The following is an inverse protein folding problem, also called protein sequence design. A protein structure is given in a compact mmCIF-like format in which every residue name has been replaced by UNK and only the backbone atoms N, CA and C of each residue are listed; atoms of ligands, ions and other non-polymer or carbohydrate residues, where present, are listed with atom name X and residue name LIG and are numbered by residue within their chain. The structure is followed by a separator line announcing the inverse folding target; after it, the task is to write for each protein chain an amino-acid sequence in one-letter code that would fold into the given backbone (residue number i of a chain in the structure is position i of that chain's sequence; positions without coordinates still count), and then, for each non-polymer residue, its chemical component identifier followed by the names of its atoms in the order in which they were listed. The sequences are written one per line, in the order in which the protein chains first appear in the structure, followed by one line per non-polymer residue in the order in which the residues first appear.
data_IF_238580844949
#
_entry.id   IF_238580844949
#
_cell.length_a   1.000
_cell.length_b   1.000
_cell.length_c   1.000
_cell.angle_alpha   90.00
_cell.angle_beta   90.00
_cell.angle_gamma   90.00
#
_symmetry.space_group_name_H-M   'P 1'
#
loop_
_entity.id
_entity.type
_entity.pdbx_description
1 polymer ?
#
# COMPACT_ATOMS: atom_id res chain seq x y z
N UNK A 1 17.92 3.81 -6.50
CA UNK A 1 18.18 5.24 -6.48
C UNK A 1 17.42 6.35 -6.27
N UNK A 2 17.26 6.84 -5.25
CA UNK A 2 16.39 7.74 -4.78
C UNK A 2 16.91 9.97 -5.38
N UNK A 3 16.59 10.36 -5.99
CA UNK A 3 16.97 11.37 -6.43
C UNK A 3 16.22 12.98 -5.74
N UNK A 4 17.13 13.84 -5.45
CA UNK A 4 16.63 14.39 -4.47
C UNK A 4 17.50 15.89 -4.66
N UNK A 5 17.02 17.02 -4.12
CA UNK A 5 18.11 18.22 -3.88
C UNK A 5 18.07 18.11 -2.64
N UNK A 6 19.46 18.45 -2.03
CA UNK A 6 19.78 18.95 -0.84
C UNK A 6 19.61 20.31 -0.64
N UNK A 7 18.76 20.36 0.55
CA UNK A 7 18.34 21.53 0.99
C UNK A 7 19.18 22.73 1.47
N UNK A 8 20.59 22.38 1.58
CA UNK A 8 21.64 23.26 2.01
C UNK A 8 22.49 24.04 0.95
N UNK A 9 22.29 22.76 0.05
CA UNK A 9 23.44 23.30 -0.64
C UNK A 9 23.20 23.32 -2.56
N UNK A 10 21.48 23.16 -2.17
CA UNK A 10 20.81 23.40 -3.41
C UNK A 10 21.07 22.27 -4.84
N UNK A 11 22.37 21.39 -4.59
CA UNK A 11 22.93 20.90 -5.72
C UNK A 11 21.55 19.41 -5.25
N UNK A 12 21.89 18.77 -6.73
CA UNK A 12 21.19 17.43 -6.93
C UNK A 12 21.63 16.39 -6.52
N UNK A 13 21.45 15.27 -5.27
CA UNK A 13 22.22 14.55 -4.88
C UNK A 13 21.49 13.41 -5.10
N UNK A 14 22.18 11.89 -5.07
CA UNK A 14 21.21 10.60 -5.11
C UNK A 14 21.47 9.82 -3.96
N UNK A 15 20.62 9.29 -3.41
CA UNK A 15 20.26 8.14 -2.48
C UNK A 15 20.04 6.89 -2.29
N UNK A 16 21.05 6.28 -2.12
CA UNK A 16 20.58 4.29 -2.32
C UNK A 16 20.11 3.82 -1.68
N UNK A 17 18.60 3.77 -1.43
CA UNK A 17 18.31 2.88 -0.13
C UNK A 17 18.30 1.25 -0.79
N UNK A 18 19.16 0.13 -0.05
CA UNK A 18 19.16 -0.92 -0.59
C UNK A 18 18.32 -1.73 0.60
N UNK A 19 17.54 -2.27 0.27
CA UNK A 19 16.37 -2.96 0.95
C UNK A 19 16.52 -4.65 0.43
N UNK A 20 17.37 -5.11 -0.22
CA UNK A 20 17.63 -6.46 -0.78
C UNK A 20 17.70 -7.44 0.82
N UNK A 21 18.72 -6.90 1.84
CA UNK A 21 18.48 -7.73 2.75
C UNK A 21 17.30 -7.85 3.70
N UNK A 22 16.05 -6.96 3.39
CA UNK A 22 14.74 -7.40 3.97
C UNK A 22 14.42 -8.86 3.67
N UNK A 23 14.27 -9.77 4.57
CA UNK A 23 13.58 -11.05 3.85
C UNK A 23 12.09 -10.31 4.58
N UNK A 24 10.89 -11.27 3.87
CA UNK A 24 9.41 -11.36 4.56
C UNK A 24 8.68 -11.26 3.22
N UNK A 25 8.94 -9.97 1.94
CA UNK A 25 7.88 -9.81 0.90
C UNK A 25 7.98 -11.23 0.00
N UNK A 26 7.05 -11.47 0.22
CA UNK A 26 6.84 -12.87 -0.99
C UNK A 26 6.07 -13.01 -1.88
N UNK A 27 5.80 -11.31 -2.24
CA UNK A 27 4.89 -10.85 -3.38
C UNK A 27 4.97 -9.26 -3.30
N UNK A 28 5.62 -9.03 -4.57
CA UNK A 28 5.62 -7.85 -5.15
C UNK A 28 4.99 -6.89 -6.60
N UNK A 29 4.50 -6.47 -7.03
CA UNK A 29 3.78 -6.19 -8.41
C UNK A 29 3.47 -4.56 -8.08
N UNK A 30 3.67 -3.47 -9.09
CA UNK A 30 2.67 -2.36 -9.39
C UNK A 30 1.59 -3.01 -10.31
N UNK A 31 0.93 -2.34 -10.22
CA UNK A 31 -0.35 -2.24 -10.65
C UNK A 31 -1.18 -1.32 -11.23
N UNK A 32 -1.00 -1.20 -12.40
CA UNK A 32 -1.60 0.03 -13.83
C UNK A 32 -2.83 -0.50 -14.47
N UNK A 33 -3.76 1.09 -14.38
CA UNK A 33 -5.30 0.29 -15.34
C UNK A 33 -4.57 0.03 -16.83
N UNK A 34 -5.48 -0.61 -17.18
CA UNK A 34 -5.45 -1.43 -18.54
C UNK A 34 -5.08 -0.12 -19.29
N UNK A 35 -5.01 0.80 -19.97
CA UNK A 35 -4.97 1.91 -20.51
C UNK A 35 -3.15 2.33 -20.27
N UNK A 36 -2.88 2.51 -19.41
CA UNK A 36 -1.68 2.24 -19.31
C UNK A 36 -0.17 1.27 -19.29
N UNK A 37 -0.98 0.16 -19.11
CA UNK A 37 -0.40 -1.08 -19.03
C UNK A 37 1.18 -1.01 -19.67
N UNK A 38 0.65 -0.48 -20.70
CA UNK A 38 2.21 -0.42 -21.96
C UNK A 38 3.13 0.28 -21.42
N UNK A 39 3.10 1.33 -20.77
CA UNK A 39 4.31 2.27 -19.94
C UNK A 39 4.96 2.15 -19.41
N UNK A 40 6.31 1.27 -19.80
CA UNK A 40 7.32 0.68 -18.93
C UNK A 40 7.35 1.19 -18.05
N UNK A 41 7.81 2.48 -17.51
CA UNK A 41 8.15 3.22 -16.19
C UNK A 41 7.05 3.23 -15.30
N UNK A 42 6.05 3.15 -15.62
CA UNK A 42 5.01 2.92 -14.70
C UNK A 42 5.43 1.52 -13.83
N UNK A 43 5.92 0.54 -14.06
CA UNK A 43 6.29 -0.75 -13.87
C UNK A 43 7.87 -1.13 -13.06
N UNK A 44 8.60 -0.08 -13.30
CA UNK A 44 9.65 0.51 -12.71
C UNK A 44 9.53 1.01 -11.31
N UNK A 45 9.55 0.50 -10.26
CA UNK A 45 9.61 0.93 -8.66
C UNK A 45 10.26 2.55 -8.86
N UNK A 46 11.78 2.12 -9.43
CA UNK A 46 12.24 3.67 -8.97
C UNK A 46 12.36 4.50 -9.83
N UNK A 47 11.62 4.39 -11.38
CA UNK A 47 11.47 5.77 -12.10
C UNK A 47 9.99 5.95 -11.60
N UNK A 48 8.95 5.06 -11.13
CA UNK A 48 7.39 5.75 -10.67
C UNK A 48 8.10 6.17 -9.57
N UNK A 49 8.62 5.99 -8.35
CA UNK A 49 8.63 6.93 -7.02
C UNK A 49 9.51 8.20 -7.63
N UNK A 50 10.51 7.95 -7.92
CA UNK A 50 11.18 9.44 -8.21
C UNK A 50 10.16 10.09 -9.39
N UNK A 51 9.22 9.87 -10.02
CA UNK A 51 8.46 10.52 -11.28
C UNK A 51 7.59 11.42 -10.29
N UNK A 52 6.79 10.59 -9.10
CA UNK A 52 6.03 10.67 -8.03
C UNK A 52 6.38 12.20 -6.70
N UNK A 53 7.81 11.58 -6.53
CA UNK A 53 8.53 13.14 -5.81
C UNK A 53 8.90 14.43 -6.84
N UNK A 54 9.29 13.88 -7.79
CA UNK A 54 9.17 14.81 -8.85
C UNK A 54 8.20 16.06 -9.38
N UNK A 55 7.24 14.99 -9.05
CA UNK A 55 5.70 16.12 -9.51
C UNK A 55 5.46 16.95 -8.49
N UNK A 56 6.23 16.59 -6.85
CA UNK A 56 5.65 17.52 -5.70
C UNK A 56 6.92 18.34 -5.69
N UNK A 57 5.95 19.62 -5.08
CA UNK A 57 7.06 20.81 -5.80
C UNK A 57 7.02 21.69 -3.81
N UNK A 58 6.51 21.31 -2.94
CA UNK A 58 6.55 21.86 -1.68
C UNK A 58 6.91 20.81 -0.80
N UNK A 59 7.59 21.21 0.30
CA UNK A 59 8.01 20.27 1.30
C UNK A 59 7.09 19.51 1.78
N UNK A 60 6.26 20.05 2.47
CA UNK A 60 5.16 19.53 3.02
C UNK A 60 3.57 18.43 1.72
N UNK A 61 4.47 18.27 0.74
CA UNK A 61 3.87 18.17 -0.33
C UNK A 61 3.88 16.33 0.24
N UNK A 62 2.98 15.03 -0.35
CA UNK A 62 2.45 14.05 -0.45
C UNK A 62 2.25 12.92 -1.66
N UNK A 63 3.55 12.54 -1.81
CA UNK A 63 4.32 11.73 -3.40
C UNK A 63 3.29 10.73 -3.51
N UNK A 64 3.04 9.82 -2.12
CA UNK A 64 1.93 8.81 -2.44
C UNK A 64 1.64 8.73 -0.71
N UNK A 65 -0.17 7.61 -1.22
CA UNK A 65 -0.29 6.96 0.31
C UNK A 65 -0.34 5.45 0.32
N UNK A 66 -0.68 5.18 1.83
CA UNK A 66 -0.82 3.76 1.51
C UNK A 66 -2.15 3.34 2.36
N UNK A 67 -2.29 2.08 2.08
CA UNK A 67 -3.47 1.63 2.66
C UNK A 67 -2.65 -0.11 3.29
N UNK A 68 -2.97 -0.22 4.70
CA UNK A 68 -2.69 -1.85 4.81
C UNK A 68 -3.51 -2.19 5.35
N UNK A 69 -3.57 -3.89 5.49
CA UNK A 69 -4.53 -4.81 5.88
C UNK A 69 -3.79 -5.96 6.38
N UNK A 70 -4.45 -6.69 7.26
CA UNK A 70 -4.13 -8.44 7.41
C UNK A 70 -4.70 -9.01 6.55
N UNK A 71 -4.21 -9.94 5.79
CA UNK A 71 -4.77 -11.39 5.17
C UNK A 71 -5.12 -12.31 6.29
N UNK A 72 -5.99 -12.99 5.83
CA UNK A 72 -6.24 -14.41 6.64
C UNK A 72 -5.11 -15.28 6.48
N UNK A 73 -4.52 -15.41 8.02
CA UNK A 73 -3.26 -16.51 8.20
C UNK A 73 -4.00 -17.85 7.63
N UNK A 74 -5.04 -18.36 7.81
CA UNK A 74 -5.81 -19.35 7.97
C UNK A 74 -5.89 -19.97 5.69
N UNK A 75 -5.77 -19.11 5.48
CA UNK A 75 -5.62 -18.76 4.20
C UNK A 75 -4.17 -19.31 3.42
N UNK A 76 -4.39 -20.34 2.29
CA UNK A 76 -3.07 -20.23 1.67
C UNK A 76 -2.63 -18.68 1.40
N UNK A 77 -0.99 -18.72 0.83
CA UNK A 77 -0.79 -17.49 0.33
C UNK A 77 -1.47 -17.03 -1.02
N UNK A 78 -1.12 -18.18 -2.29
CA UNK A 78 -1.70 -17.88 -3.61
C UNK A 78 -3.05 -17.27 -3.53
N UNK A 79 -3.57 -18.22 -2.57
CA UNK A 79 -5.41 -17.48 -2.43
C UNK A 79 -5.65 -15.66 -1.99
N UNK A 80 -4.34 -15.64 -1.23
CA UNK A 80 -4.33 -14.61 -0.34
C UNK A 80 -3.88 -13.25 -1.37
N UNK A 81 -2.70 -14.00 -2.17
CA UNK A 81 -2.43 -12.88 -3.28
C UNK A 81 -3.48 -12.56 -4.18
N UNK A 82 -3.95 -13.50 -4.49
CA UNK A 82 -5.22 -13.44 -5.86
C UNK A 82 -6.40 -12.55 -4.98
N UNK A 83 -6.54 -12.69 -3.72
CA UNK A 83 -7.46 -11.42 -3.22
C UNK A 83 -6.78 -10.36 -3.02
N UNK A 84 -5.48 -10.06 -2.85
CA UNK A 84 -5.16 -9.06 -3.10
C UNK A 84 -5.27 -8.11 -4.62
N UNK A 85 -4.81 -9.30 -5.56
CA UNK A 85 -4.90 -8.48 -7.13
C UNK A 85 -6.13 -8.04 -7.33
N UNK A 86 -7.34 -8.83 -6.89
CA UNK A 86 -8.57 -8.51 -7.49
C UNK A 86 -9.48 -7.21 -6.51
N UNK A 87 -9.21 -6.95 -5.11
CA UNK A 87 -9.28 -6.04 -4.50
C UNK A 87 -8.97 -4.88 -5.25
N UNK A 88 -7.52 -4.85 -5.26
CA UNK A 88 -6.19 -3.56 -5.77
C UNK A 88 -7.28 -3.10 -7.38
N UNK A 89 -6.80 -4.27 -7.86
CA UNK A 89 -7.37 -3.76 -9.45
C UNK A 89 -8.76 -3.07 -9.39
N UNK A 90 -9.95 -3.64 -8.30
CA UNK A 90 -11.07 -3.43 -8.68
C UNK A 90 -11.60 -1.91 -8.39
N UNK A 91 -11.02 -2.09 -6.82
CA UNK A 91 -11.13 -0.68 -6.18
C UNK A 91 -10.35 0.83 -6.23
N UNK A 92 -9.01 0.18 -6.54
CA UNK A 92 -8.09 1.50 -6.80
C UNK A 92 -7.83 1.68 -7.86
N UNK A 93 -6.99 0.37 -8.43
CA UNK A 93 -6.05 0.62 -10.05
C UNK A 93 -7.31 0.88 -11.39
N UNK A 94 -8.68 0.40 -11.04
CA UNK A 94 -9.58 0.85 -11.84
C UNK A 94 -9.92 2.36 -12.22
N UNK A 95 -9.56 3.03 -10.69
CA UNK A 95 -9.39 4.67 -10.77
C UNK A 95 -8.98 5.59 -11.38
N UNK A 96 -7.92 5.07 -11.96
CA UNK A 96 -6.73 5.48 -12.64
C UNK A 96 -5.33 5.63 -12.01
N UNK A 97 -5.39 4.97 -10.78
CA UNK A 97 -4.60 5.49 -9.85
C UNK A 97 -3.28 4.01 -9.85
N UNK A 98 -1.95 4.57 -10.02
CA UNK A 98 -0.98 2.98 -9.61
C UNK A 98 -0.89 2.94 -8.30
N UNK A 99 -0.89 1.42 -7.86
CA UNK A 99 -0.40 0.94 -6.63
C UNK A 99 0.93 0.18 -6.97
N UNK A 100 1.65 0.25 -6.30
CA UNK A 100 2.57 -0.38 -5.79
C UNK A 100 2.62 -1.90 -4.81
N UNK A 101 2.13 -2.72 -4.29
CA UNK A 101 1.80 -3.59 -4.00
C UNK A 101 2.88 -4.61 -3.49
N UNK A 102 2.97 -4.98 -1.75
CA UNK A 102 4.02 -5.81 -1.24
C UNK A 102 3.17 -6.72 -0.26
N UNK A 103 3.66 -8.05 -0.27
CA UNK A 103 2.77 -9.00 0.81
C UNK A 103 3.91 -9.15 1.70
N UNK A 104 3.29 -9.08 2.89
CA UNK A 104 4.48 -9.79 3.89
C UNK A 104 4.03 -11.25 4.36
N UNK A 105 5.10 -11.97 4.84
CA UNK A 105 4.85 -13.17 5.80
C UNK A 105 5.72 -13.60 6.67
N UNK A 106 6.66 -12.73 7.06
CA UNK A 106 7.84 -12.69 7.57
C UNK A 106 7.25 -13.21 9.26
N UNK A 107 6.28 -12.36 9.30
CA UNK A 107 5.06 -12.97 10.64
C UNK A 107 4.49 -13.86 10.52
N UNK A 108 3.82 -15.41 10.65
CA UNK A 108 3.12 -16.08 10.74
C UNK A 108 1.98 -15.98 10.97
N UNK A 109 1.67 -15.37 12.16
CA UNK A 109 0.72 -14.91 12.73
C UNK A 109 -0.04 -13.40 12.25
N UNK A 110 0.75 -12.51 11.92
CA UNK A 110 0.45 -11.63 10.98
C UNK A 110 0.64 -11.20 9.80
N UNK A 111 0.54 -12.01 8.41
CA UNK A 111 0.10 -11.50 7.35
C UNK A 111 -0.41 -10.43 6.52
N UNK A 112 0.37 -9.79 5.86
CA UNK A 112 -0.39 -8.35 5.86
C UNK A 112 0.26 -7.75 4.44
N UNK A 113 -0.19 -6.79 3.86
CA UNK A 113 -0.52 -6.22 2.47
C UNK A 113 -0.26 -4.71 3.17
N UNK A 114 0.22 -4.32 2.32
CA UNK A 114 1.06 -3.03 1.76
C UNK A 114 0.89 -2.39 0.72
N UNK A 115 -0.16 -1.63 0.35
CA UNK A 115 -0.67 -1.13 -0.88
C UNK A 115 -0.09 0.57 -0.89
N UNK A 116 0.78 0.57 -1.47
CA UNK A 116 1.39 2.01 -1.61
C UNK A 116 0.71 2.73 -2.94
N UNK A 117 0.51 3.75 -3.06
CA UNK A 117 -0.34 4.51 -4.47
C UNK A 117 -0.09 5.63 -4.40
N UNK A 118 -0.24 6.58 -5.57
CA UNK A 118 -0.18 7.53 -6.22
C UNK A 118 -1.38 8.41 -5.46
N UNK A 119 -1.04 9.83 -5.44
CA UNK A 119 -2.25 10.51 -4.48
C UNK A 119 -2.85 11.38 -5.80
N UNK A 120 -2.28 10.90 -7.09
CA UNK A 120 -2.85 11.62 -8.57
C UNK A 120 -3.18 10.70 -9.43
N UNK A 121 -4.03 10.56 -10.25
CA UNK A 121 -4.20 10.07 -10.87
C UNK A 121 -3.13 10.05 -12.14
N UNK A 122 -3.01 9.38 -13.00
CA UNK A 122 -2.14 9.40 -14.74
C UNK A 122 -2.93 10.14 -15.55
N UNK A 123 -2.71 11.23 -16.28
CA UNK A 123 -3.15 11.60 -17.16
C UNK A 123 -2.16 11.64 -18.60
N UNK A 124 -2.90 11.78 -20.16
CA UNK A 124 -2.49 11.37 -21.21
C UNK A 124 -2.54 13.25 -21.71
N UNK A 125 -1.08 13.64 -22.27
CA UNK A 125 -0.73 14.94 -22.67
C UNK A 125 -1.08 14.82 -24.31
N UNK A 126 -1.44 15.97 -25.23
CA UNK A 126 -1.77 15.66 -26.25
C UNK A 126 -0.51 15.37 -27.17
N UNK A 127 0.42 15.25 -26.63
CA UNK A 127 1.53 14.54 -27.65
C UNK A 127 1.58 12.98 -27.49
N UNK A 128 0.71 12.57 -26.54
CA UNK A 128 0.54 11.12 -26.23
C UNK A 128 1.30 11.12 -24.85
N UNK A 129 2.19 11.46 -24.52
CA UNK A 129 2.90 11.16 -23.43
C UNK A 129 1.93 11.12 -22.09
N UNK A 130 2.63 9.98 -21.73
CA UNK A 130 1.63 9.63 -20.05
C UNK A 130 2.35 10.41 -18.71
N UNK A 131 1.43 11.00 -18.12
CA UNK A 131 2.17 11.80 -16.50
C UNK A 131 1.04 11.64 -15.80
N UNK A 132 1.99 11.96 -14.63
CA UNK A 132 1.20 11.89 -12.92
C UNK A 132 0.74 13.54 -13.27
N UNK A 133 -1.37 13.40 -13.30
CA UNK A 133 -1.87 14.37 -13.21
C UNK A 133 -1.75 15.79 -12.22
N UNK A 134 -1.73 16.76 -12.68
CA UNK A 134 -1.63 17.84 -11.68
C UNK A 134 -2.27 18.44 -10.26
N UNK A 135 -3.65 17.31 -10.65
CA UNK A 135 -4.61 17.71 -9.48
C UNK A 135 -4.53 16.18 -8.54
N UNK A 136 -4.66 16.82 -7.06
CA UNK A 136 -4.84 15.24 -5.91
C UNK A 136 -5.89 14.47 -6.34
N UNK A 137 -5.91 13.42 -6.41
CA UNK A 137 -7.64 12.50 -5.78
C UNK A 137 -7.86 13.06 -4.26
N UNK A 138 -8.95 13.81 -4.54
CA UNK A 138 -8.94 14.30 -3.20
C UNK A 138 -10.09 13.09 -2.94
N UNK A 139 -10.98 11.86 -3.47
CA UNK A 139 -11.88 11.45 -3.52
C UNK A 139 -11.27 10.16 -2.28
N UNK A 140 -10.43 9.47 -3.70
CA UNK A 140 -9.30 8.35 -2.40
C UNK A 140 -8.99 8.66 -1.25
N UNK A 141 -8.99 9.67 -0.91
CA UNK A 141 -8.40 10.06 0.66
C UNK A 141 -9.88 10.27 1.07
N UNK A 142 -10.72 10.42 1.00
CA UNK A 142 -11.91 11.20 1.70
C UNK A 142 -11.99 9.52 2.74
N UNK A 143 -12.94 9.86 3.46
CA UNK A 143 -13.26 8.89 5.00
C UNK A 143 -14.69 8.48 3.92
N UNK A 144 -15.25 8.46 2.92
CA UNK A 144 -16.23 7.95 2.34
C UNK A 144 -15.56 6.96 1.57
N UNK A 145 -14.60 6.98 0.50
CA UNK A 145 -13.84 5.90 0.60
C UNK A 145 -13.45 4.99 0.89
N UNK A 146 -12.45 5.65 2.13
CA UNK A 146 -12.22 4.74 3.51
C UNK A 146 -12.66 3.86 4.18
N UNK A 147 -13.90 4.18 4.35
CA UNK A 147 -15.05 3.27 4.97
C UNK A 147 -15.41 1.85 3.69
N UNK A 148 -15.34 2.38 2.74
CA UNK A 148 -15.92 1.90 1.41
C UNK A 148 -15.43 0.65 1.12
N UNK A 149 -13.85 1.09 1.58
CA UNK A 149 -12.83 0.16 0.87
C UNK A 149 -12.39 -0.94 2.01
N UNK A 150 -12.67 -0.52 3.71
CA UNK A 150 -13.17 -1.50 4.75
C UNK A 150 -13.92 -2.65 4.39
N UNK A 151 -15.01 -2.00 3.78
CA UNK A 151 -16.45 -2.88 3.83
C UNK A 151 -16.22 -4.00 2.47
N UNK A 152 -15.63 -3.02 1.72
CA UNK A 152 -15.29 -4.45 0.68
C UNK A 152 -14.12 -5.19 0.79
N UNK A 153 -13.20 -4.99 1.67
CA UNK A 153 -12.55 -5.59 2.27
C UNK A 153 -12.62 -6.88 3.03
N UNK A 154 -13.95 -6.47 3.95
CA UNK A 154 -14.30 -7.59 4.67
C UNK A 154 -15.66 -8.98 3.67
N UNK A 155 -15.98 -8.15 2.77
CA UNK A 155 -16.96 -8.58 1.61
C UNK A 155 -15.86 -9.74 0.96
N UNK A 156 -14.33 -9.54 0.40
CA UNK A 156 -13.86 -9.94 -0.16
C UNK A 156 -13.05 -11.21 0.77
N UNK A 157 -12.95 -10.86 1.50
CA UNK A 157 -12.30 -12.17 2.82
C UNK A 157 -12.85 -13.21 2.90
N UNK A 158 -14.68 -12.86 3.51
CA UNK A 158 -15.98 -13.26 3.69
C UNK A 158 -15.81 -14.16 2.85
N UNK A 159 -15.85 -13.82 1.27
CA UNK A 159 -15.98 -14.51 0.15
C UNK A 159 -14.96 -15.52 0.09
N UNK A 160 -13.19 -15.22 0.16
CA UNK A 160 -12.11 -15.97 0.31
C UNK A 160 -12.86 -17.17 0.97
N UNK A 161 -13.34 -16.85 2.46
CA UNK A 161 -13.53 -17.85 3.69
C UNK A 161 -14.39 -18.97 3.08
N UNK A 162 -15.11 -18.49 2.79
CA UNK A 162 -16.73 -19.37 1.47
C UNK A 162 -15.88 -20.02 0.63
N UNK A 163 -15.51 -19.32 -0.50
CA UNK A 163 -14.76 -20.26 -1.58
C UNK A 163 -13.86 -21.40 -1.09
N UNK A 164 -13.00 -21.30 -0.23
CA UNK A 164 -11.73 -22.24 0.26
C UNK A 164 -12.56 -23.02 1.77
N UNK A 165 -14.10 -22.98 1.37
CA UNK A 165 -14.88 -23.93 2.74
C UNK A 165 -14.35 -23.81 4.30
N UNK A 166 -13.61 -22.31 4.51
CA UNK A 166 -13.68 -22.05 5.98
C UNK A 166 -14.91 -21.58 6.90
N UNK A 167 -15.20 -22.11 7.71
CA UNK A 167 -16.66 -21.33 8.84
C UNK A 167 -16.08 -19.98 9.54
N UNK A 168 -14.92 -18.93 9.01
CA UNK A 168 -14.41 -17.90 9.58
C UNK A 168 -15.10 -16.37 8.65
N UNK A 169 -15.42 -15.69 9.39
CA UNK A 169 -16.25 -14.56 9.08
C UNK A 169 -15.04 -13.26 9.73
N UNK A 170 -14.82 -12.20 8.73
CA UNK A 170 -14.07 -10.77 9.84
C UNK A 170 -15.65 -9.82 9.47
N UNK A 171 -15.42 -8.39 10.34
CA UNK A 171 -16.18 -7.73 10.03
C UNK A 171 -15.73 -6.16 10.24
N UNK A 172 -15.99 -5.13 9.22
CA UNK A 172 -14.97 -4.14 9.19
C UNK A 172 -15.61 -2.88 10.45
N UNK A 173 -16.45 -3.75 11.21
CA UNK A 173 -17.17 -2.51 12.05
C UNK A 173 -16.89 -2.90 13.48
N UNK A 174 -17.02 -1.63 14.15
CA UNK A 174 -16.26 -1.83 15.91
C UNK A 174 -17.14 -2.94 16.47
N UNK A 175 -16.78 -3.39 17.87
CA UNK A 175 -17.57 -4.26 18.51
C UNK A 175 -18.73 -3.82 18.99
N UNK A 176 -18.73 -2.18 19.32
CA UNK A 176 -19.60 -1.79 19.87
C UNK A 176 -20.93 -1.77 18.72
N UNK A 177 -20.57 -1.88 17.43
CA UNK A 177 -21.43 -1.42 16.40
C UNK A 177 -22.13 -2.98 16.08
N UNK A 178 -21.26 -3.84 16.14
CA UNK A 178 -21.70 -5.27 16.67
C UNK A 178 -22.36 -5.04 17.31
N UNK A 179 -22.74 -5.15 18.86
CA UNK A 179 -23.55 -4.96 19.73
C UNK A 179 -22.34 -6.50 21.04
N UNK A 180 -21.18 -6.42 20.62
CA UNK A 180 -20.39 -7.21 21.35
C UNK A 180 -19.81 -6.13 22.44
N UNK A 181 -19.89 -6.65 23.68
CA UNK A 181 -19.28 -6.00 25.04
C UNK A 181 -17.83 -6.25 25.22
N UNK A 182 -16.68 -5.64 24.02
CA UNK A 182 -15.60 -6.50 24.36
C UNK A 182 -15.16 -4.72 24.11
N UNK A 183 -14.02 -4.65 24.93
CA UNK A 183 -12.84 -3.29 24.93
C UNK A 183 -11.87 -4.11 23.37
N UNK A 184 -11.61 -3.10 22.58
CA UNK A 184 -10.72 -3.43 21.52
C UNK A 184 -9.16 -2.89 22.14
N UNK A 185 -8.22 -4.24 21.12
CA UNK A 185 -6.67 -4.22 21.68
C UNK A 185 -6.70 -2.70 21.77
N UNK A 186 -5.44 -2.70 22.40
CA UNK A 186 -4.46 -1.59 22.10
C UNK A 186 -3.31 -2.05 20.65
N UNK A 187 -2.83 -1.05 20.16
CA UNK A 187 -2.52 -1.38 18.44
C UNK A 187 -0.60 -2.17 19.70
N UNK A 188 -0.13 -2.95 19.38
CA UNK A 188 1.36 -2.97 19.75
C UNK A 188 2.50 -3.19 18.39
N UNK A 189 2.98 -2.00 18.11
CA UNK A 189 4.06 -2.16 16.92
C UNK A 189 4.97 -2.91 17.29
N UNK A 190 5.83 -3.16 16.48
CA UNK A 190 7.06 -3.71 16.52
C UNK A 190 7.91 -4.08 17.56
N UNK A 191 7.67 -2.69 18.65
CA UNK A 191 8.44 -1.93 19.32
C UNK A 191 7.98 -2.74 20.94
N UNK A 192 6.85 -2.73 20.51
CA UNK A 192 6.39 -2.97 22.11
C UNK A 192 6.89 -4.21 23.18
N UNK A 193 7.41 -5.32 22.16
CA UNK A 193 8.47 -6.26 23.18
C UNK A 193 9.74 -5.72 23.08
N UNK A 194 10.40 -4.79 22.59
CA UNK A 194 11.86 -4.66 21.98
C UNK A 194 12.08 -4.01 23.97
N UNK A 195 13.30 -4.61 24.52
CA UNK A 195 13.72 -4.07 25.26
C UNK A 195 14.28 -2.37 24.99
N UNK A 196 14.52 -1.43 25.32
CA UNK A 196 15.26 -0.03 24.80
C UNK A 196 16.54 -0.09 24.47
N UNK A 197 17.70 -0.95 24.22
CA UNK A 197 18.58 -1.52 24.11
C UNK A 197 18.39 -1.90 22.69
N UNK A 198 17.39 -2.91 22.10
CA UNK A 198 16.75 -3.39 21.32
C UNK A 198 16.93 -2.82 20.48
N UNK A 199 15.60 -1.57 20.91
CA UNK A 199 15.27 -0.36 19.64
C UNK A 199 16.56 0.17 19.26
N UNK A 200 17.23 0.64 19.59
CA UNK A 200 18.28 1.40 19.52
C UNK A 200 19.67 0.61 18.46
N UNK A 201 19.40 -0.50 18.68
CA UNK A 201 20.56 -0.97 17.53
C UNK A 201 19.64 -1.51 16.76
N UNK A 202 18.66 -1.05 16.60
CA UNK A 202 17.21 -1.33 15.07
C UNK A 202 17.51 -0.18 14.18
N UNK A 203 17.24 1.27 15.09
CA UNK A 203 17.58 1.81 14.32
C UNK A 203 19.01 2.48 14.17
N UNK A 204 19.99 2.18 14.39
CA UNK A 204 21.28 2.29 13.63
C UNK A 204 21.23 1.50 12.53
N UNK A 205 20.91 2.25 11.64
CA UNK A 205 21.05 2.32 9.74
C UNK A 205 20.52 2.93 9.04
#
# INVERSE_FOLDING_TARGET
MYKTIDKESGEAISITYDFSKKQGVVYSKIFVSKEFQDIAWLKDRELLWNAAEARERRADSRPGAEIEFALPKEVNKEDNIRLVEEYVQKWIVSRGIVCDVNIHYDNPDNPHVHIQYLTRRLGRLENGEVVIGKVKDRELESPRVLYFLREECEIATNKLYEEVGLPFRVSSKSYKALGIDQEPTKHRGVTNHMQGTELEEKTKK
#
